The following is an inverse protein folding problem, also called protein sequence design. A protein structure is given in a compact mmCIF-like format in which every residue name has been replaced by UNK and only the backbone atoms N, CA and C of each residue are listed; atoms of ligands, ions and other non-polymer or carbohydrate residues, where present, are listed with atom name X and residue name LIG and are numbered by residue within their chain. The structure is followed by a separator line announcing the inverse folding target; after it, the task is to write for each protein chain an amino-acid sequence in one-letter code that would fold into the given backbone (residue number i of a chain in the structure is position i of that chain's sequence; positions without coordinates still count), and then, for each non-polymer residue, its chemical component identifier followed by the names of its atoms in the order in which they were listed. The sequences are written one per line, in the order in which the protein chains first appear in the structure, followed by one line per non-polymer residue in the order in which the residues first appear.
data_IF_683625753439
#
_entry.id   IF_683625753439
#
_cell.length_a   1.000
_cell.length_b   1.000
_cell.length_c   1.000
_cell.angle_alpha   90.00
_cell.angle_beta   90.00
_cell.angle_gamma   90.00
#
_symmetry.space_group_name_H-M   'P 1'
#
loop_
_entity.id
_entity.type
_entity.pdbx_description
1 polymer ?
#
# COMPACT_ATOMS: atom_id res chain seq x y z
N UNK A 1 -3.17 -15.44 29.52
CA UNK A 1 -3.33 -15.10 27.80
C UNK A 1 -3.01 -16.32 27.01
N UNK A 2 -1.66 -16.87 27.52
CA UNK A 2 -1.47 -18.48 27.03
C UNK A 2 -2.17 -19.18 27.07
N UNK A 3 -2.97 -19.49 28.07
CA UNK A 3 -4.10 -20.78 28.55
C UNK A 3 -5.18 -20.80 27.99
N UNK A 4 -5.83 -19.10 27.51
CA UNK A 4 -6.79 -18.72 26.48
C UNK A 4 -6.23 -19.35 25.31
N UNK A 5 -5.17 -18.53 25.04
CA UNK A 5 -5.20 -18.73 23.29
C UNK A 5 -5.09 -20.28 22.86
N UNK A 6 -4.62 -20.98 23.44
CA UNK A 6 -4.37 -22.43 23.79
C UNK A 6 -5.88 -23.35 23.97
N UNK A 7 -6.73 -22.69 24.61
CA UNK A 7 -8.11 -23.15 24.87
C UNK A 7 -8.58 -22.99 24.05
N UNK A 8 -8.43 -21.66 23.23
CA UNK A 8 -9.59 -21.29 22.27
C UNK A 8 -9.39 -21.98 20.89
N UNK A 9 -7.63 -22.42 20.91
CA UNK A 9 -7.29 -22.85 19.31
C UNK A 9 -8.19 -24.66 19.69
N UNK A 10 -7.71 -24.99 21.00
CA UNK A 10 -8.39 -26.31 21.45
C UNK A 10 -9.81 -26.84 20.67
N UNK A 11 -10.32 -25.58 21.02
CA UNK A 11 -12.32 -25.41 20.83
C UNK A 11 -12.40 -25.29 19.22
N UNK A 12 -11.03 -24.66 18.60
CA UNK A 12 -11.13 -24.25 17.07
C UNK A 12 -11.83 -25.72 16.05
N UNK A 13 -13.50 -25.80 15.76
CA UNK A 13 -13.22 -26.59 14.47
C UNK A 13 -12.49 -26.21 13.27
N UNK A 14 -11.39 -26.90 12.63
CA UNK A 14 -11.22 -26.32 11.38
C UNK A 14 -11.90 -27.05 10.71
N UNK A 15 -12.68 -26.18 9.45
CA UNK A 15 -13.06 -26.37 8.40
C UNK A 15 -12.46 -27.50 7.58
N UNK A 16 -13.36 -28.27 6.86
CA UNK A 16 -12.26 -29.44 6.18
C UNK A 16 -12.27 -29.57 4.68
N UNK A 17 -13.18 -27.83 4.68
CA UNK A 17 -13.07 -27.75 2.92
C UNK A 17 -12.22 -27.53 2.30
N UNK A 18 -11.35 -26.39 2.78
CA UNK A 18 -10.24 -25.67 2.09
C UNK A 18 -9.13 -24.91 3.18
N UNK A 19 -8.12 -25.29 2.85
CA UNK A 19 -6.62 -25.24 3.66
C UNK A 19 -7.02 -23.46 3.58
N UNK A 20 -6.98 -23.01 2.28
CA UNK A 20 -7.21 -21.57 2.29
C UNK A 20 -8.28 -21.11 3.82
N UNK A 21 -9.24 -21.28 3.86
CA UNK A 21 -10.07 -21.23 4.68
C UNK A 21 -9.66 -21.10 6.37
N UNK A 22 -8.18 -22.22 6.43
CA UNK A 22 -8.11 -21.96 7.90
C UNK A 22 -6.89 -20.86 8.04
N UNK A 23 -6.26 -20.26 7.16
CA UNK A 23 -5.08 -19.66 6.72
C UNK A 23 -5.16 -18.22 7.95
N UNK A 24 -6.38 -17.94 7.49
CA UNK A 24 -6.66 -16.23 8.55
C UNK A 24 -6.52 -16.69 9.68
N UNK A 25 -7.15 -17.71 10.32
CA UNK A 25 -7.25 -18.14 11.70
C UNK A 25 -6.03 -18.90 12.26
N UNK A 26 -4.93 -19.70 11.83
CA UNK A 26 -4.02 -19.94 11.78
C UNK A 26 -2.68 -18.54 12.15
N UNK A 27 -2.57 -17.68 10.81
CA UNK A 27 -2.70 -16.41 10.98
C UNK A 27 -2.48 -15.53 12.30
N UNK A 28 -3.68 -15.53 12.90
CA UNK A 28 -4.30 -14.98 14.00
C UNK A 28 -3.44 -15.70 15.24
N UNK A 29 -3.86 -16.84 15.45
CA UNK A 29 -3.38 -18.19 16.74
C UNK A 29 -1.65 -17.43 16.72
N UNK A 30 -0.72 -17.83 15.77
CA UNK A 30 0.36 -17.91 15.74
C UNK A 30 1.13 -16.14 15.76
N UNK A 31 0.27 -15.28 15.62
CA UNK A 31 0.61 -13.95 15.85
C UNK A 31 0.34 -13.77 17.57
N UNK A 32 -0.54 -13.68 18.40
CA UNK A 32 -1.30 -14.20 19.54
C UNK A 32 -0.25 -14.42 20.22
N UNK A 33 0.18 -15.82 19.85
CA UNK A 33 1.20 -16.55 20.30
C UNK A 33 2.88 -15.52 20.93
N UNK A 34 3.18 -15.35 19.76
CA UNK A 34 4.31 -14.75 19.40
C UNK A 34 4.17 -13.46 20.68
N UNK A 35 3.29 -12.49 20.46
CA UNK A 35 2.81 -11.19 21.51
C UNK A 35 3.41 -11.37 22.76
N UNK A 36 2.74 -13.02 23.50
CA UNK A 36 3.12 -13.32 24.78
C UNK A 36 4.15 -12.76 25.03
N UNK A 37 5.71 -12.78 24.17
CA UNK A 37 7.10 -12.70 24.58
C UNK A 37 7.23 -13.66 25.59
N UNK A 38 7.27 -14.85 25.88
CA UNK A 38 7.61 -15.62 27.08
C UNK A 38 9.00 -15.71 27.12
N UNK A 39 10.04 -14.89 26.77
CA UNK A 39 11.18 -15.25 26.73
C UNK A 39 12.11 -14.06 26.66
N UNK A 40 12.79 -13.64 26.85
CA UNK A 40 14.15 -12.28 26.98
C UNK A 40 14.34 -11.70 25.36
N UNK A 41 14.59 -13.06 24.81
CA UNK A 41 15.51 -13.43 23.62
C UNK A 41 14.57 -14.18 22.87
N UNK A 42 14.49 -14.32 21.26
CA UNK A 42 14.82 -15.69 20.47
C UNK A 42 12.44 -15.92 20.42
N UNK A 43 12.37 -15.01 20.73
CA UNK A 43 10.67 -15.00 20.50
C UNK A 43 10.23 -16.06 19.49
N UNK A 44 10.58 -15.42 18.48
CA UNK A 44 10.61 -15.52 16.86
C UNK A 44 11.01 -16.67 16.29
N UNK A 45 11.99 -17.13 16.19
CA UNK A 45 12.72 -18.67 16.54
C UNK A 45 11.66 -19.27 17.40
N UNK A 46 11.37 -19.36 18.81
CA UNK A 46 10.80 -20.28 19.43
C UNK A 46 9.18 -20.65 18.84
N UNK A 47 8.54 -19.24 18.46
CA UNK A 47 7.24 -19.42 17.97
C UNK A 47 7.54 -19.99 16.57
N UNK A 48 8.12 -19.83 15.41
CA UNK A 48 8.22 -20.95 14.10
C UNK A 48 8.73 -21.86 14.96
N UNK A 49 9.48 -22.63 15.57
CA UNK A 49 9.71 -24.09 16.08
C UNK A 49 8.59 -24.85 16.51
N UNK A 50 7.86 -24.26 17.22
CA UNK A 50 6.58 -24.33 17.97
C UNK A 50 5.27 -24.85 16.57
N UNK A 51 5.05 -23.83 16.00
CA UNK A 51 3.86 -23.83 14.57
C UNK A 51 4.99 -24.33 13.44
N UNK A 52 5.89 -24.73 13.42
CA UNK A 52 6.52 -26.15 12.75
C UNK A 52 5.80 -27.40 13.25
N UNK A 53 5.52 -27.36 14.16
CA UNK A 53 5.23 -29.09 14.82
C UNK A 53 4.32 -28.92 15.33
N UNK A 54 3.48 -27.75 15.32
CA UNK A 54 1.43 -27.88 15.64
C UNK A 54 1.17 -27.90 13.98
N UNK A 55 1.50 -27.63 13.07
CA UNK A 55 1.12 -27.95 11.96
C UNK A 55 1.32 -29.36 11.57
N UNK A 56 2.57 -29.89 11.81
CA UNK A 56 2.85 -30.97 11.82
C UNK A 56 2.22 -32.37 12.64
N UNK A 57 1.51 -31.65 14.00
CA UNK A 57 0.48 -32.56 14.44
C UNK A 57 -0.76 -32.25 13.61
N UNK A 58 -1.26 -31.23 12.97
CA UNK A 58 -2.17 -31.36 12.50
C UNK A 58 -2.31 -31.97 10.62
N UNK A 59 -0.77 -32.64 10.63
CA UNK A 59 -0.71 -33.32 8.82
C UNK A 59 -0.14 -33.30 8.19
N UNK A 60 0.23 -31.70 7.98
CA UNK A 60 0.95 -30.94 7.35
C UNK A 60 2.36 -31.29 7.21
N UNK A 61 2.98 -31.12 6.02
CA UNK A 61 4.49 -31.76 5.77
C UNK A 61 5.18 -30.21 5.68
N UNK A 62 5.70 -29.81 6.70
CA UNK A 62 6.40 -28.46 7.03
C UNK A 62 7.46 -29.01 7.54
N UNK A 63 8.75 -28.14 6.16
CA UNK A 63 9.83 -28.14 6.99
C UNK A 63 10.41 -26.39 7.32
N UNK A 64 11.70 -26.38 8.39
CA UNK A 64 11.95 -25.44 8.32
C UNK A 64 12.38 -24.36 6.90
N UNK A 65 12.75 -24.64 5.76
CA UNK A 65 13.52 -24.15 4.78
C UNK A 65 12.82 -22.72 4.48
N UNK A 66 11.28 -22.49 4.77
CA UNK A 66 10.70 -21.35 4.04
C UNK A 66 11.20 -20.30 5.38
N UNK A 67 10.85 -20.69 6.52
CA UNK A 67 11.19 -20.35 7.88
C UNK A 67 12.80 -19.16 7.51
N UNK A 68 13.68 -20.47 7.08
CA UNK A 68 14.96 -19.56 7.29
C UNK A 68 15.17 -18.89 6.46
N UNK A 69 14.51 -18.95 5.11
CA UNK A 69 14.57 -18.20 3.87
C UNK A 69 14.31 -17.21 4.28
N UNK A 70 13.20 -16.60 5.08
CA UNK A 70 12.47 -15.65 4.87
C UNK A 70 11.93 -15.23 6.49
N UNK A 71 13.01 -15.69 7.43
CA UNK A 71 12.97 -15.03 8.55
C UNK A 71 12.63 -13.65 9.28
N UNK A 72 13.29 -12.93 8.25
CA UNK A 72 12.66 -11.33 8.58
C UNK A 72 11.58 -10.74 8.35
N UNK A 73 10.68 -11.81 7.26
CA UNK A 73 9.67 -11.13 6.68
C UNK A 73 8.63 -12.08 7.54
N UNK A 74 8.87 -13.18 7.87
CA UNK A 74 8.03 -13.61 9.09
C UNK A 74 8.11 -13.10 10.45
N UNK A 75 9.21 -12.43 11.12
CA UNK A 75 9.09 -11.45 11.73
C UNK A 75 8.51 -10.29 11.80
N UNK A 76 8.36 -9.69 10.96
CA UNK A 76 7.95 -8.52 10.66
C UNK A 76 6.42 -9.04 10.29
N UNK A 77 5.92 -10.08 9.66
CA UNK A 77 4.63 -10.39 9.47
C UNK A 77 4.16 -10.54 10.95
N UNK A 78 4.46 -10.75 12.08
CA UNK A 78 4.27 -11.05 13.14
C UNK A 78 4.20 -9.79 13.91
N UNK A 79 5.15 -8.84 13.61
CA UNK A 79 5.12 -7.63 13.91
C UNK A 79 3.72 -6.71 13.16
N UNK A 80 3.65 -6.81 11.93
CA UNK A 80 2.59 -5.95 11.77
C UNK A 80 1.28 -6.44 11.92
N UNK A 81 0.96 -7.61 12.15
CA UNK A 81 -0.07 -8.28 12.96
C UNK A 81 -0.41 -7.40 14.45
N UNK A 82 0.42 -7.09 14.51
CA UNK A 82 0.08 -7.15 16.19
C UNK A 82 0.20 -5.43 16.54
N UNK A 83 0.97 -4.71 15.26
CA UNK A 83 0.86 -3.17 15.50
C UNK A 83 -0.36 -2.18 15.18
N UNK A 84 -0.60 -1.65 15.72
CA UNK A 84 -1.74 -0.10 15.75
C UNK A 84 -1.42 0.88 16.14
N UNK A 85 -1.59 2.11 15.18
CA UNK A 85 -1.29 3.17 15.17
C UNK A 85 -2.15 4.10 15.01
N UNK A 86 -3.42 4.29 15.97
CA UNK A 86 -4.54 4.87 15.40
C UNK A 86 -4.72 6.28 15.40
N UNK A 87 -3.51 6.75 15.71
CA UNK A 87 -3.10 8.63 15.48
C UNK A 87 -2.78 8.24 13.86
N UNK A 88 -2.22 7.76 13.58
CA UNK A 88 -2.01 7.60 12.05
C UNK A 88 -2.64 6.90 11.05
N UNK A 89 -3.64 6.33 11.43
CA UNK A 89 -4.40 5.43 11.04
C UNK A 89 -4.19 3.95 10.50
N UNK A 90 -3.64 3.83 11.31
CA UNK A 90 -2.91 2.15 11.10
C UNK A 90 -3.33 1.40 11.62
N UNK A 91 -3.63 0.30 11.14
CA UNK A 91 -4.69 -0.89 12.07
C UNK A 91 -3.64 -2.35 11.88
N UNK A 92 -4.01 -3.14 12.49
CA UNK A 92 -3.01 -4.63 12.78
C UNK A 92 -3.54 -4.77 11.52
N UNK A 93 -2.53 -5.95 10.46
CA UNK A 93 -3.06 -6.65 9.77
C UNK A 93 -2.37 -7.91 9.41
N UNK A 94 -3.46 -9.16 9.34
CA UNK A 94 -2.63 -10.79 9.31
C UNK A 94 -2.34 -10.77 7.76
N UNK A 95 -2.49 -9.91 6.96
CA UNK A 95 -1.94 -10.34 5.02
C UNK A 95 -0.89 -10.24 5.25
N UNK A 96 0.56 -10.15 5.67
CA UNK A 96 1.32 -10.75 5.46
C UNK A 96 1.85 -11.80 5.71
N UNK A 97 1.02 -12.23 6.92
CA UNK A 97 1.55 -13.61 7.77
C UNK A 97 0.33 -14.74 7.04
N UNK A 98 -0.43 -13.94 6.75
CA UNK A 98 -1.25 -15.08 5.31
C UNK A 98 -0.50 -15.38 4.12
N UNK A 99 0.07 -14.53 3.26
CA UNK A 99 1.06 -14.92 2.21
C UNK A 99 2.11 -15.82 3.21
N UNK A 100 2.95 -15.53 3.78
CA UNK A 100 4.16 -16.53 4.30
C UNK A 100 3.06 -17.78 4.02
N UNK A 101 1.59 -18.16 5.08
CA UNK A 101 1.26 -19.36 5.05
C UNK A 101 0.72 -19.73 3.94
N UNK A 102 -0.06 -18.72 2.59
CA UNK A 102 -0.09 -19.94 1.72
C UNK A 102 0.68 -20.14 0.97
N UNK A 103 2.48 -19.58 0.88
CA UNK A 103 3.86 -20.12 0.30
C UNK A 103 4.01 -21.56 0.93
N UNK A 104 3.60 -21.51 2.74
CA UNK A 104 4.06 -22.49 2.88
C UNK A 104 3.31 -23.85 3.14
N UNK A 105 1.76 -23.53 3.31
CA UNK A 105 0.27 -24.74 3.18
C UNK A 105 0.09 -25.28 1.62
N UNK A 106 0.07 -23.84 0.86
CA UNK A 106 -0.47 -24.16 -1.12
C UNK A 106 0.88 -24.21 -1.38
N UNK A 107 1.62 -24.11 -0.95
CA UNK A 107 3.28 -24.24 -2.46
C UNK A 107 2.92 -23.06 -3.23
N UNK A 108 1.87 -22.08 -2.60
CA UNK A 108 2.21 -21.05 -3.51
C UNK A 108 3.80 -19.98 -3.42
N UNK A 109 3.81 -19.25 -4.44
CA UNK A 109 4.73 -17.95 -5.10
C UNK A 109 5.04 -17.00 -4.54
N UNK A 110 4.09 -16.51 -3.25
CA UNK A 110 3.96 -14.87 -3.45
C UNK A 110 5.09 -14.16 -3.30
N UNK A 111 5.21 -13.19 -3.48
CA UNK A 111 6.27 -12.48 -3.27
C UNK A 111 6.47 -11.28 -1.65
N UNK A 112 7.44 -12.38 -1.00
CA UNK A 112 7.78 -12.24 0.23
C UNK A 112 8.54 -10.87 0.64
N UNK A 113 8.31 -9.87 0.31
CA UNK A 113 9.02 -8.52 0.58
C UNK A 113 8.84 -7.83 1.59
N UNK A 114 9.63 -7.25 2.54
CA UNK A 114 9.84 -6.43 3.99
C UNK A 114 9.41 -5.17 3.98
N UNK A 115 9.62 -4.49 2.18
CA UNK A 115 9.49 -3.14 2.30
C UNK A 115 7.71 -2.85 1.97
N UNK A 116 6.90 -3.58 1.80
CA UNK A 116 5.92 -3.86 1.66
C UNK A 116 5.03 -3.80 2.75
N UNK A 117 5.52 -4.31 4.30
CA UNK A 117 5.41 -4.17 5.43
C UNK A 117 5.19 -2.58 6.22
N UNK A 118 6.42 -2.12 4.92
CA UNK A 118 6.87 -0.76 5.85
C UNK A 118 5.65 0.55 6.26
N UNK A 119 5.06 0.83 6.53
CA UNK A 119 3.88 1.83 6.81
C UNK A 119 3.69 2.96 6.04
N UNK A 120 5.21 3.70 6.45
CA UNK A 120 5.83 4.87 5.09
C UNK A 120 5.62 4.27 3.67
N UNK A 121 5.98 3.09 3.60
CA UNK A 121 5.98 2.68 1.86
C UNK A 121 4.35 2.79 1.98
N UNK A 122 3.76 1.98 1.93
CA UNK A 122 2.16 2.44 1.95
C UNK A 122 1.80 3.62 1.73
N UNK A 123 2.48 4.70 2.61
CA UNK A 123 1.94 5.87 2.18
C UNK A 123 2.35 6.62 1.03
N UNK A 124 4.19 6.54 0.91
CA UNK A 124 5.01 6.85 -0.21
C UNK A 124 4.22 6.08 -1.85
N UNK A 125 3.63 4.99 -1.96
CA UNK A 125 2.75 4.32 -2.35
C UNK A 125 1.25 4.86 -3.09
N UNK A 126 0.87 5.77 -2.45
CA UNK A 126 -0.74 6.30 -2.58
C UNK A 126 -0.60 7.76 -2.73
N UNK A 127 0.73 8.37 -2.27
CA UNK A 127 1.14 9.60 -2.42
C UNK A 127 2.00 10.01 -4.15
N UNK A 128 2.68 8.24 -4.30
CA UNK A 128 2.76 8.48 -6.11
C UNK A 128 1.54 8.02 -6.66
N UNK A 129 1.12 7.49 -6.41
CA UNK A 129 -0.22 7.28 -6.98
C UNK A 129 -1.25 8.27 -7.50
N UNK A 130 -1.09 9.23 -6.20
CA UNK A 130 -2.16 10.38 -6.16
C UNK A 130 -1.39 10.94 -7.41
N UNK A 131 -0.07 11.25 -6.85
CA UNK A 131 0.72 12.19 -7.74
C UNK A 131 0.56 11.96 -9.50
N UNK A 132 0.60 10.54 -9.66
CA UNK A 132 0.27 10.50 -11.03
C UNK A 132 -1.12 10.85 -11.57
N UNK A 133 -1.88 10.18 -11.39
CA UNK A 133 -3.12 10.87 -11.30
C UNK A 133 -3.25 12.28 -11.27
N UNK A 134 -2.84 13.06 -10.81
CA UNK A 134 -2.92 14.30 -10.48
C UNK A 134 -1.92 14.97 -12.04
N UNK A 135 -0.94 14.37 -12.33
CA UNK A 135 -0.13 14.77 -13.31
C UNK A 135 -0.99 13.94 -14.98
N UNK A 136 -1.42 12.91 -14.84
CA UNK A 136 -2.06 12.49 -16.10
C UNK A 136 -3.75 13.56 -15.83
N UNK A 137 -4.37 14.21 -14.91
CA UNK A 137 -5.72 14.72 -15.10
C UNK A 137 -4.85 16.15 -15.55
N UNK A 138 -3.80 17.02 -15.52
CA UNK A 138 -3.31 18.05 -15.58
C UNK A 138 -2.74 18.02 -17.17
N UNK A 139 -2.11 16.86 -17.66
CA UNK A 139 -1.65 16.54 -18.87
C UNK A 139 -3.34 16.76 -19.97
N UNK A 140 -4.30 15.67 -19.68
CA UNK A 140 -5.53 16.22 -20.47
C UNK A 140 -6.02 17.10 -20.28
N UNK A 141 -6.24 18.36 -19.61
CA UNK A 141 -6.68 19.56 -19.15
C UNK A 141 -5.90 20.48 -20.44
N UNK A 142 -4.44 20.27 -19.83
CA UNK A 142 -3.63 20.92 -20.86
C UNK A 142 -4.05 20.97 -22.27
N UNK A 143 -4.12 19.57 -23.18
CA UNK A 143 -4.81 18.73 -23.33
C UNK A 143 -6.02 19.57 -24.72
N UNK A 144 -6.81 19.67 -23.60
CA UNK A 144 -8.28 20.50 -24.01
C UNK A 144 -7.85 21.88 -24.36
N UNK A 145 -7.26 22.46 -23.37
CA UNK A 145 -6.93 23.88 -23.28
C UNK A 145 -6.05 24.56 -25.00
N UNK A 146 -5.21 23.15 -25.35
CA UNK A 146 -4.63 23.14 -26.38
C UNK A 146 -5.73 23.05 -27.53
N UNK A 147 -6.25 22.22 -27.77
CA UNK A 147 -7.43 21.78 -28.74
C UNK A 147 -7.96 23.06 -29.09
N UNK A 148 -8.65 23.66 -28.04
CA UNK A 148 -9.70 25.05 -27.89
C UNK A 148 -8.69 26.22 -28.12
N UNK A 149 -7.21 27.02 -27.89
CA UNK A 149 -6.22 28.19 -27.73
C UNK A 149 -5.76 27.89 -29.05
N UNK A 150 -5.12 26.61 -29.21
CA UNK A 150 -3.95 26.40 -30.61
C UNK A 150 -2.39 27.31 -29.87
N UNK A 151 -2.09 27.73 -31.20
CA UNK A 151 -0.65 28.40 -30.41
C UNK A 151 -1.63 29.67 -30.83
N UNK A 152 -1.83 30.37 -31.51
CA UNK A 152 -2.55 32.05 -32.17
C UNK A 152 -4.08 32.49 -31.28
N UNK A 153 -4.25 31.72 -29.95
CA UNK A 153 -5.35 32.20 -29.64
C UNK A 153 -4.72 32.73 -27.92
N UNK A 154 -5.04 33.68 -27.53
CA UNK A 154 -4.66 33.59 -26.37
C UNK A 154 -5.35 33.88 -25.05
N UNK A 155 -5.25 33.15 -24.25
CA UNK A 155 -6.26 32.66 -23.21
C UNK A 155 -5.63 33.14 -21.71
N UNK A 156 -6.65 33.28 -20.75
CA UNK A 156 -6.39 33.98 -19.17
C UNK A 156 -6.68 32.55 -18.30
N UNK A 157 -6.87 33.25 -16.87
CA UNK A 157 -7.14 32.85 -16.12
C UNK A 157 -9.30 32.20 -15.73
N UNK A 158 -9.85 32.91 -16.36
CA UNK A 158 -11.09 33.04 -16.92
C UNK A 158 -11.89 32.15 -17.89
N UNK A 159 -10.88 32.17 -18.83
CA UNK A 159 -10.93 30.72 -20.12
C UNK A 159 -10.54 29.43 -19.90
N UNK A 160 -9.43 29.27 -19.00
CA UNK A 160 -9.59 27.70 -18.42
C UNK A 160 -10.80 27.73 -17.42
N UNK A 161 -10.96 28.53 -16.30
CA UNK A 161 -12.43 28.14 -15.43
C UNK A 161 -13.18 27.84 -16.29
N UNK A 162 -13.40 28.59 -17.47
CA UNK A 162 -14.75 28.39 -18.37
C UNK A 162 -14.88 26.98 -18.88
N UNK A 163 -13.38 26.30 -19.73
CA UNK A 163 -13.30 25.56 -20.58
C UNK A 163 -13.38 24.52 -19.86
N UNK A 164 -12.47 24.69 -19.13
CA UNK A 164 -12.38 23.20 -17.85
C UNK A 164 -13.45 22.66 -16.67
N UNK A 165 -14.37 23.67 -16.52
CA UNK A 165 -15.40 23.90 -15.41
C UNK A 165 -14.64 23.53 -13.97
N UNK A 166 -13.77 24.35 -14.05
CA UNK A 166 -12.84 24.68 -12.57
C UNK A 166 -12.87 25.80 -11.97
N UNK A 167 -12.63 26.39 -10.85
CA UNK A 167 -12.42 27.17 -9.81
C UNK A 167 -11.55 27.58 -10.03
N UNK A 168 -11.44 29.11 -9.54
CA UNK A 168 -10.32 30.08 -9.49
C UNK A 168 -8.98 29.65 -9.46
N UNK A 169 -8.90 28.95 -8.39
CA UNK A 169 -7.59 28.74 -7.32
C UNK A 169 -7.27 27.88 -8.02
N UNK A 170 -7.90 26.24 -8.76
CA UNK A 170 -7.03 25.25 -9.97
C UNK A 170 -6.83 25.75 -10.59
N UNK A 171 -7.39 26.66 -11.42
CA UNK A 171 -6.99 27.60 -12.44
C UNK A 171 -5.72 28.34 -12.58
N UNK A 172 -5.37 29.21 -11.21
CA UNK A 172 -4.34 29.69 -11.24
C UNK A 172 -3.33 28.66 -10.89
N UNK A 173 -3.43 27.58 -10.40
CA UNK A 173 -2.44 26.53 -10.54
C UNK A 173 -1.95 25.68 -10.98
N UNK A 174 -2.86 25.35 -12.49
CA UNK A 174 -2.74 24.81 -13.83
C UNK A 174 -1.48 25.95 -14.43
N UNK A 175 -1.97 27.01 -14.54
CA UNK A 175 -1.01 28.41 -15.25
C UNK A 175 -0.22 28.17 -14.87
N UNK A 176 0.63 28.42 -13.48
CA UNK A 176 1.74 28.40 -13.26
C UNK A 176 2.27 26.87 -13.01
N UNK A 177 1.71 26.23 -13.50
CA UNK A 177 2.52 24.58 -13.66
C UNK A 177 2.95 24.33 -15.37
N UNK A 178 2.05 24.97 -16.16
CA UNK A 178 2.05 25.22 -17.35
C UNK A 178 3.22 26.19 -17.91
N UNK A 179 3.34 27.37 -17.41
CA UNK A 179 4.67 27.93 -17.12
C UNK A 179 5.51 27.79 -16.80
N UNK A 180 5.71 27.15 -15.59
CA UNK A 180 6.83 26.60 -15.33
C UNK A 180 7.73 25.06 -16.02
N UNK A 181 6.99 24.82 -16.62
CA UNK A 181 6.81 23.57 -17.53
C UNK A 181 7.27 23.82 -19.27
N UNK A 182 7.11 25.83 -19.11
CA UNK A 182 7.80 25.94 -20.51
C UNK A 182 6.46 25.49 -21.90
N UNK A 183 5.07 25.06 -21.41
CA UNK A 183 4.36 24.73 -22.30
C UNK A 183 3.55 25.93 -23.05
N UNK A 184 3.61 27.35 -22.19
CA UNK A 184 3.11 28.64 -21.92
C UNK A 184 3.74 29.37 -21.73
N UNK A 185 3.16 30.79 -22.59
CA UNK A 185 4.33 32.27 -22.11
C UNK A 185 3.35 33.23 -21.87
N UNK A 186 3.31 34.51 -21.05
CA UNK A 186 2.98 35.76 -21.24
C UNK A 186 2.91 36.08 -22.23
N UNK A 187 1.96 37.32 -22.69
CA UNK A 187 1.63 37.97 -23.92
C UNK A 187 1.85 39.18 -23.29
N UNK A 188 3.08 39.94 -24.11
CA UNK A 188 3.32 41.14 -23.56
C UNK A 188 2.29 42.42 -24.39
N UNK A 189 1.78 42.97 -23.94
CA UNK A 189 0.80 44.70 -24.52
C UNK A 189 -0.94 43.93 -24.68
N UNK A 190 -0.76 42.58 -23.84
CA UNK A 190 -2.49 42.38 -23.89
C UNK A 190 -3.30 42.44 -22.83
N UNK A 191 -2.72 43.03 -21.19
CA UNK A 191 -2.82 42.79 -20.34
C UNK A 191 -2.39 41.91 -19.22
N UNK A 192 -2.52 42.37 -18.26
CA UNK A 192 -2.17 40.94 -16.93
C UNK A 192 -2.57 39.43 -17.42
N UNK A 193 -2.00 38.89 -17.37
CA UNK A 193 -2.86 37.29 -17.09
C UNK A 193 -3.53 36.82 -18.12
N UNK A 194 -2.84 36.98 -19.22
CA UNK A 194 -2.87 36.24 -20.79
C UNK A 194 -1.41 35.35 -21.63
N UNK A 195 -1.85 34.76 -21.89
CA UNK A 195 -0.46 33.37 -22.02
C UNK A 195 -1.35 32.88 -23.73
N UNK A 196 0.06 32.39 -24.58
CA UNK A 196 -0.13 31.64 -25.38
C UNK A 196 0.41 30.04 -25.12
N UNK A 197 0.01 29.34 -26.28
CA UNK A 197 0.91 28.22 -26.14
C UNK A 197 2.46 28.60 -27.03
N UNK A 198 3.65 27.70 -26.32
CA UNK A 198 4.95 28.00 -27.45
C UNK A 198 5.09 26.42 -28.34
N UNK A 199 5.40 27.09 -29.88
CA UNK A 199 5.40 26.85 -30.71
C UNK A 199 7.02 26.22 -30.37
N UNK A 200 6.96 24.46 -30.21
CA UNK A 200 8.30 24.20 -30.18
C UNK A 200 8.99 24.14 -31.76
#
# INVERSE_FOLDING_TARGET
MLEYDIRTENEYEYPLNSISDIIPHLARFVSRLWQIHAFGEGNTRTTAVFFIKYLRSMGFDVTNDIFAANSWYFRNSLVRANYNDLSKGIRETTEYLELFLRNLLLGESNELKNRYMHVRWKMQKQDIQGQKQDIQKKEQHIQVLFERFGYDQFFGRTEVMSELSITASPASALIKKMLDWGVIYPMKGKGKGKYLFRRN
#
